data_IF_245009227655
#
_entry.id   IF_245009227655
#
_cell.length_a   1.000
_cell.length_b   1.000
_cell.length_c   1.000
_cell.angle_alpha   90.00
_cell.angle_beta   90.00
_cell.angle_gamma   90.00
#
_symmetry.space_group_name_H-M   'P 1'
#
loop_
_entity.id
_entity.type
_entity.pdbx_description
1 polymer ?
#
# COMPACT_ATOMS: atom_id res chain seq x y z
N UNK A 1 -29.26 40.91 -14.45
CA UNK A 1 -27.89 40.58 -14.72
C UNK A 1 -27.46 40.42 -15.66
N UNK A 2 -26.11 41.34 -15.74
CA UNK A 2 -25.63 41.56 -16.87
C UNK A 2 -24.36 40.72 -17.27
N UNK A 3 -24.37 40.07 -18.39
CA UNK A 3 -23.09 39.07 -18.78
C UNK A 3 -22.16 39.80 -19.84
N UNK A 4 -21.01 39.25 -19.26
CA UNK A 4 -19.89 39.57 -20.34
C UNK A 4 -19.36 38.15 -21.45
N UNK A 5 -18.74 37.91 -22.32
CA UNK A 5 -18.37 37.29 -22.74
C UNK A 5 -16.94 36.58 -22.33
N UNK A 6 -16.42 35.81 -23.00
CA UNK A 6 -15.40 34.62 -22.36
C UNK A 6 -14.19 35.79 -22.84
N UNK A 7 -13.65 36.28 -23.82
CA UNK A 7 -12.98 37.42 -23.72
C UNK A 7 -13.21 38.83 -23.05
N UNK A 8 -13.91 39.07 -22.47
CA UNK A 8 -14.52 40.41 -21.93
C UNK A 8 -13.56 39.85 -20.36
N UNK A 9 -14.64 38.60 -19.85
CA UNK A 9 -13.49 38.32 -18.81
C UNK A 9 -12.44 37.77 -18.80
N UNK A 10 -11.90 37.31 -19.98
CA UNK A 10 -10.10 36.49 -20.18
C UNK A 10 -9.26 37.98 -19.62
N UNK A 11 -9.68 39.33 -20.51
CA UNK A 11 -8.74 40.29 -20.14
C UNK A 11 -9.24 41.53 -19.15
N UNK A 12 -10.28 41.04 -18.26
CA UNK A 12 -11.15 41.67 -16.84
C UNK A 12 -10.10 40.59 -15.60
N UNK A 13 -9.70 39.32 -16.16
CA UNK A 13 -8.94 38.75 -14.65
C UNK A 13 -7.34 38.65 -15.85
N UNK A 14 -6.42 38.86 -16.54
CA UNK A 14 -5.70 38.61 -17.03
C UNK A 14 -5.30 37.31 -16.81
N UNK A 15 -6.26 36.73 -18.19
CA UNK A 15 -5.86 35.03 -18.21
C UNK A 15 -6.40 34.89 -19.21
N UNK A 16 -5.56 33.80 -19.98
CA UNK A 16 -6.16 33.03 -21.52
C UNK A 16 -7.94 32.77 -21.65
N UNK A 17 -8.41 32.80 -22.55
CA UNK A 17 -9.81 32.70 -22.92
C UNK A 17 -9.91 31.02 -22.79
N UNK A 18 -8.69 30.13 -22.59
CA UNK A 18 -9.01 28.74 -22.94
C UNK A 18 -8.90 28.18 -21.33
N UNK A 19 -8.43 29.72 -20.39
CA UNK A 19 -8.53 29.37 -19.08
C UNK A 19 -10.09 29.65 -18.42
N UNK A 20 -10.50 30.49 -18.96
CA UNK A 20 -12.29 30.90 -18.97
C UNK A 20 -13.06 30.26 -19.43
N UNK A 21 -12.95 29.45 -20.53
CA UNK A 21 -14.26 28.56 -21.05
C UNK A 21 -13.64 27.34 -19.61
N UNK A 22 -12.69 26.83 -19.41
CA UNK A 22 -12.11 25.99 -18.78
C UNK A 22 -13.08 25.77 -17.76
N UNK A 23 -12.71 27.32 -16.78
CA UNK A 23 -13.18 27.57 -15.72
C UNK A 23 -14.83 27.02 -15.81
N UNK A 24 -15.43 27.91 -16.53
CA UNK A 24 -17.14 27.84 -16.97
C UNK A 24 -17.24 26.21 -17.30
N UNK A 25 -16.77 25.33 -18.17
CA UNK A 25 -16.99 23.98 -18.37
C UNK A 25 -16.65 23.14 -16.63
N UNK A 26 -15.70 23.53 -16.04
CA UNK A 26 -15.86 22.96 -14.56
C UNK A 26 -16.99 23.48 -13.40
N UNK A 27 -17.75 24.49 -14.53
CA UNK A 27 -18.74 24.88 -12.97
C UNK A 27 -17.99 25.81 -12.10
N UNK A 28 -16.87 26.27 -12.11
CA UNK A 28 -16.29 27.33 -11.23
C UNK A 28 -16.32 28.47 -10.90
N UNK A 29 -17.28 29.28 -12.21
CA UNK A 29 -17.81 30.41 -12.09
C UNK A 29 -19.30 30.59 -11.87
N UNK A 30 -19.83 30.56 -10.68
CA UNK A 30 -21.04 30.40 -10.33
C UNK A 30 -22.00 31.42 -11.15
N UNK A 31 -23.20 30.98 -11.94
CA UNK A 31 -24.05 31.77 -12.83
C UNK A 31 -23.71 31.60 -14.18
N UNK A 32 -22.59 30.80 -14.33
CA UNK A 32 -22.34 31.03 -16.06
C UNK A 32 -23.36 29.64 -16.20
N UNK A 33 -23.47 29.93 -17.48
CA UNK A 33 -24.42 29.46 -18.61
C UNK A 33 -23.94 29.27 -20.01
N UNK A 34 -23.91 28.38 -20.78
CA UNK A 34 -23.81 28.49 -22.33
C UNK A 34 -24.97 28.36 -22.85
N UNK A 35 -25.58 29.20 -23.97
CA UNK A 35 -25.89 29.34 -24.95
C UNK A 35 -25.36 29.25 -26.43
N UNK A 36 -25.77 28.26 -27.25
CA UNK A 36 -25.04 27.81 -28.53
C UNK A 36 -23.67 27.45 -27.72
N UNK A 37 -22.79 27.69 -28.73
CA UNK A 37 -21.40 27.72 -28.24
C UNK A 37 -20.50 28.94 -27.45
N UNK A 38 -21.84 29.81 -27.28
CA UNK A 38 -20.90 31.24 -25.87
C UNK A 38 -21.30 30.65 -24.69
N UNK A 39 -20.16 31.29 -23.61
CA UNK A 39 -20.22 31.34 -22.62
C UNK A 39 -21.06 32.56 -22.55
N UNK A 40 -22.00 32.54 -20.97
CA UNK A 40 -22.44 34.04 -20.59
C UNK A 40 -21.57 33.74 -19.29
N UNK A 41 -20.98 34.66 -18.87
CA UNK A 41 -20.51 34.97 -17.64
C UNK A 41 -21.14 36.05 -16.69
N UNK A 42 -21.53 36.15 -15.45
CA UNK A 42 -21.91 37.24 -15.28
C UNK A 42 -20.93 38.57 -14.52
N UNK A 43 -21.68 39.85 -14.75
CA UNK A 43 -20.34 40.84 -14.39
C UNK A 43 -20.26 41.37 -13.73
N UNK A 44 -20.75 40.33 -12.30
CA UNK A 44 -20.32 39.98 -10.77
C UNK A 44 -19.50 38.73 -10.32
N UNK A 45 -19.29 38.30 -11.50
CA UNK A 45 -18.32 36.91 -11.37
C UNK A 45 -16.83 37.14 -11.21
N UNK A 46 -16.25 37.07 -10.08
CA UNK A 46 -14.62 36.76 -9.96
C UNK A 46 -14.14 35.87 -10.26
N UNK A 47 -12.61 36.02 -10.66
CA UNK A 47 -11.63 35.44 -11.49
C UNK A 47 -11.37 33.68 -10.21
N UNK A 48 -12.11 32.79 -10.52
CA UNK A 48 -11.69 31.48 -9.99
C UNK A 48 -9.99 31.18 -9.50
N UNK A 49 -10.18 31.11 -7.88
CA UNK A 49 -8.56 30.97 -7.36
C UNK A 49 -8.02 29.75 -8.21
N UNK A 50 -6.83 29.89 -8.77
CA UNK A 50 -5.79 28.42 -9.06
C UNK A 50 -6.16 27.73 -8.37
N UNK A 51 -6.51 26.76 -8.37
CA UNK A 51 -6.63 24.88 -7.92
C UNK A 51 -4.66 25.04 -7.91
N UNK A 52 -4.87 25.09 -7.12
CA UNK A 52 -3.33 24.74 -6.43
C UNK A 52 -3.77 23.41 -6.06
N UNK A 53 -3.12 22.70 -6.90
CA UNK A 53 -2.80 20.87 -7.18
C UNK A 53 -1.34 21.32 -6.15
N UNK A 54 -1.63 21.72 -4.90
CA UNK A 54 -0.61 21.10 -3.77
C UNK A 54 -0.92 19.50 -3.36
N UNK A 55 -0.86 18.65 -4.57
CA UNK A 55 -0.89 17.45 -4.16
C UNK A 55 0.35 17.84 -3.32
N UNK A 56 0.38 17.97 -1.83
CA UNK A 56 1.36 17.37 -1.16
C UNK A 56 2.51 16.15 -1.29
N UNK A 57 3.36 16.83 -2.00
CA UNK A 57 4.54 15.81 -2.41
C UNK A 57 4.45 15.15 -1.92
N UNK A 58 4.39 13.81 -1.68
CA UNK A 58 4.74 12.80 -0.77
C UNK A 58 6.54 12.83 -0.38
N UNK A 59 6.58 13.36 1.33
CA UNK A 59 8.13 13.35 1.22
C UNK A 59 8.72 12.38 1.40
N UNK A 60 8.11 11.64 2.20
CA UNK A 60 8.59 9.92 2.36
C UNK A 60 8.22 8.89 1.45
N UNK A 61 9.09 7.85 1.81
CA UNK A 61 8.66 6.74 1.07
C UNK A 61 7.70 5.70 1.67
N UNK A 62 7.11 5.94 2.51
CA UNK A 62 5.71 5.62 3.44
C UNK A 62 4.86 6.64 2.32
N UNK A 63 4.75 7.54 2.45
CA UNK A 63 3.61 8.46 2.50
C UNK A 63 3.42 7.83 0.96
N UNK A 64 4.77 8.23 -0.19
CA UNK A 64 4.37 7.36 -1.40
C UNK A 64 3.41 6.12 -1.25
N UNK A 65 4.28 5.19 -0.52
CA UNK A 65 3.21 3.96 -0.56
C UNK A 65 1.70 4.06 -0.06
N UNK A 66 1.41 4.96 0.92
CA UNK A 66 0.40 5.41 1.26
C UNK A 66 -0.37 5.92 0.28
N UNK A 67 0.48 7.07 -0.39
CA UNK A 67 -1.17 7.80 -1.50
C UNK A 67 -1.11 6.64 -2.68
N UNK A 68 -0.46 5.98 -2.88
CA UNK A 68 -0.42 4.89 -4.23
C UNK A 68 -1.02 3.99 -3.94
N UNK A 69 -1.41 3.37 -2.58
CA UNK A 69 -2.29 2.48 -2.28
C UNK A 69 -3.67 3.06 -2.40
N UNK A 70 -3.69 4.46 -1.61
CA UNK A 70 -5.10 5.02 -1.51
C UNK A 70 -5.92 5.15 -3.05
N UNK A 71 -5.05 5.64 -3.92
CA UNK A 71 -5.25 6.07 -5.18
C UNK A 71 -5.23 4.29 -6.06
N UNK A 72 -4.60 3.59 -5.55
CA UNK A 72 -5.02 2.31 -6.61
C UNK A 72 -4.44 2.22 -7.18
N UNK A 73 -3.10 2.88 -7.73
CA UNK A 73 -2.20 3.48 -8.57
C UNK A 73 -1.74 1.81 -9.29
N UNK A 74 -2.06 1.52 -10.01
CA UNK A 74 -1.01 0.38 -11.10
C UNK A 74 0.26 1.10 -11.68
N UNK A 75 1.27 0.08 -11.07
CA UNK A 75 2.36 0.07 -11.92
C UNK A 75 3.66 1.35 -11.12
N UNK A 76 2.49 1.76 -9.97
CA UNK A 76 3.24 2.67 -9.22
C UNK A 76 4.71 1.59 -8.14
N UNK A 77 5.07 2.36 -7.12
CA UNK A 77 5.92 1.68 -6.52
C UNK A 77 5.34 0.85 -5.35
N UNK A 78 4.06 1.28 -4.65
CA UNK A 78 3.45 0.21 -4.07
C UNK A 78 2.84 -1.57 -4.78
N UNK A 79 2.72 -0.89 -6.07
CA UNK A 79 1.92 -1.99 -6.61
C UNK A 79 3.33 -2.96 -6.56
N UNK A 80 4.56 -2.59 -7.18
CA UNK A 80 5.64 -3.29 -7.70
C UNK A 80 6.10 -3.85 -5.70
N UNK A 81 6.28 -3.18 -4.90
CA UNK A 81 6.07 -3.86 -3.68
C UNK A 81 5.26 -5.01 -3.17
N UNK A 82 4.11 -4.52 -3.68
CA UNK A 82 3.07 -6.11 -3.49
C UNK A 82 3.44 -7.24 -4.32
N UNK A 83 3.70 -6.82 -5.53
CA UNK A 83 4.28 -8.16 -6.28
C UNK A 83 5.56 -8.76 -6.29
N UNK A 84 6.24 -7.38 -5.97
CA UNK A 84 7.98 -8.15 -6.37
C UNK A 84 8.38 -9.13 -4.92
N UNK A 85 7.73 -8.22 -3.90
CA UNK A 85 8.34 -8.73 -2.22
C UNK A 85 7.60 -9.68 -2.03
N UNK A 86 6.40 -9.82 -2.06
CA UNK A 86 5.31 -11.30 -2.00
C UNK A 86 6.34 -12.25 -3.00
N UNK A 87 6.27 -11.76 -4.22
CA UNK A 87 6.85 -13.41 -4.79
C UNK A 87 8.31 -13.73 -4.37
N UNK A 88 9.28 -13.20 -4.05
CA UNK A 88 10.61 -12.94 -3.42
C UNK A 88 10.27 -14.02 -2.30
N UNK A 89 9.56 -13.83 -1.29
CA UNK A 89 9.07 -14.07 0.26
C UNK A 89 8.81 -15.49 0.02
N UNK A 90 7.64 -15.41 -0.63
CA UNK A 90 7.27 -17.08 -0.79
C UNK A 90 7.89 -17.93 -1.42
N UNK A 91 8.68 -17.10 -2.50
CA UNK A 91 9.70 -18.07 -3.05
C UNK A 91 11.03 -19.29 -2.50
N UNK A 92 11.09 -17.76 -1.49
CA UNK A 92 12.40 -18.79 -0.53
C UNK A 92 11.54 -19.58 0.21
N UNK A 93 10.59 -19.87 0.75
CA UNK A 93 9.56 -20.40 1.21
C UNK A 93 8.98 -21.63 0.79
N UNK A 94 9.73 -21.74 -0.57
CA UNK A 94 9.13 -22.55 -1.25
C UNK A 94 7.93 -22.88 -2.10
N UNK A 95 7.12 -21.67 -2.15
CA UNK A 95 6.53 -21.47 -3.08
C UNK A 95 6.79 -22.05 -4.75
N UNK A 96 5.62 -22.68 -5.84
CA UNK A 96 6.18 -22.31 -6.75
C UNK A 96 4.83 -21.95 -7.88
N UNK A 97 4.31 -20.69 -7.10
CA UNK A 97 4.09 -19.72 -8.22
C UNK A 97 5.26 -18.67 -8.58
N UNK A 98 4.75 -18.32 -9.81
CA UNK A 98 5.50 -17.78 -10.79
C UNK A 98 5.54 -16.41 -10.34
N UNK A 99 6.51 -15.19 -10.77
CA UNK A 99 6.09 -13.64 -10.55
C UNK A 99 4.76 -13.51 -11.45
N UNK A 100 4.83 -13.92 -12.55
CA UNK A 100 3.26 -13.36 -13.13
C UNK A 100 2.12 -14.21 -12.55
N UNK A 101 2.18 -15.08 -11.98
CA UNK A 101 0.82 -15.71 -11.32
C UNK A 101 0.91 -15.21 -9.57
N UNK A 102 1.84 -14.66 -9.48
CA UNK A 102 1.54 -13.48 -8.31
C UNK A 102 1.20 -12.19 -8.37
N UNK A 103 1.62 -11.55 -9.66
CA UNK A 103 0.49 -10.88 -10.72
C UNK A 103 -0.94 -11.00 -10.78
N UNK A 104 -1.34 -12.13 -11.43
CA UNK A 104 -2.52 -12.14 -11.61
C UNK A 104 -3.31 -12.10 -10.26
N UNK A 105 -2.65 -12.58 -8.99
CA UNK A 105 -3.47 -13.07 -8.06
C UNK A 105 -3.60 -11.42 -7.56
N UNK A 106 -2.69 -10.64 -7.26
CA UNK A 106 -2.90 -9.55 -6.84
C UNK A 106 -3.61 -7.99 -7.62
N UNK A 107 -3.76 -8.30 -8.80
CA UNK A 107 -4.32 -7.21 -9.78
C UNK A 107 -6.14 -8.03 -10.20
N UNK A 108 -6.18 -8.95 -10.24
CA UNK A 108 -7.36 -9.35 -11.03
C UNK A 108 -8.00 -10.68 -9.75
N UNK A 109 -7.57 -10.72 -8.49
CA UNK A 109 -7.87 -12.24 -8.05
C UNK A 109 -8.08 -13.49 -8.78
N UNK A 110 -7.03 -13.64 -9.78
CA UNK A 110 -7.45 -14.65 -10.66
C UNK A 110 -5.63 -15.71 -10.51
N UNK A 111 -5.59 -16.82 -11.09
CA UNK A 111 -4.85 -17.42 -11.20
C UNK A 111 -4.68 -17.64 -12.82
N UNK A 112 -3.78 -17.16 -13.78
CA UNK A 112 -3.12 -17.38 -14.61
C UNK A 112 -3.02 -19.01 -15.24
N UNK A 113 -3.43 -19.25 -16.60
CA UNK A 113 -3.36 -20.94 -16.77
C UNK A 113 -1.87 -21.38 -16.13
N UNK A 114 -1.70 -22.54 -16.06
CA UNK A 114 -0.29 -23.15 -15.75
C UNK A 114 -0.39 -24.89 -16.08
N UNK A 115 0.54 -25.44 -16.98
CA UNK A 115 0.67 -26.79 -16.83
C UNK A 115 0.89 -27.58 -15.97
N UNK A 116 0.51 -27.18 -14.93
CA UNK A 116 1.15 -28.05 -13.80
C UNK A 116 0.01 -28.05 -12.31
N UNK A 117 0.16 -28.46 -11.61
CA UNK A 117 -0.26 -28.97 -10.57
C UNK A 117 0.23 -27.25 -9.58
N UNK A 118 -0.86 -26.34 -8.89
CA UNK A 118 -0.81 -25.50 -7.97
C UNK A 118 -1.63 -25.57 -6.83
N UNK A 119 -0.29 -25.72 -5.93
CA UNK A 119 -0.44 -26.08 -4.30
C UNK A 119 -1.57 -24.59 -3.98
N UNK A 120 -2.99 -25.17 -3.40
CA UNK A 120 -3.61 -23.97 -2.70
C UNK A 120 -3.20 -23.05 -1.39
N UNK A 121 -2.02 -24.09 -0.81
CA UNK A 121 -1.29 -23.14 0.47
C UNK A 121 -0.48 -21.87 -0.65
N UNK A 122 -0.03 -22.06 -1.54
CA UNK A 122 0.66 -20.78 -2.20
C UNK A 122 0.06 -19.84 -2.51
N UNK A 123 -1.19 -20.26 -3.00
CA UNK A 123 -2.20 -19.12 -3.37
C UNK A 123 -3.04 -18.43 -2.22
N UNK A 124 -2.83 -19.05 -0.90
CA UNK A 124 -3.76 -18.72 -0.18
C UNK A 124 -2.38 -17.94 1.12
N UNK A 125 -1.33 -18.43 0.92
CA UNK A 125 -0.54 -17.57 1.35
C UNK A 125 0.10 -16.17 0.62
N UNK A 126 0.04 -16.21 -0.87
CA UNK A 126 0.13 -15.29 -1.50
C UNK A 126 -0.50 -14.10 -1.03
N UNK A 127 -2.01 -14.02 -1.08
CA UNK A 127 -3.53 -13.02 -0.80
C UNK A 127 -3.25 -12.76 0.78
N UNK A 128 -2.45 -13.17 0.94
CA UNK A 128 -2.34 -12.91 2.37
C UNK A 128 -1.31 -12.28 3.05
N UNK A 129 -0.23 -11.96 2.28
CA UNK A 129 0.97 -11.74 2.28
C UNK A 129 0.73 -10.05 1.56
N UNK A 130 -0.25 -10.17 0.81
CA UNK A 130 -0.25 -8.66 0.38
C UNK A 130 -1.30 -8.04 1.25
N UNK A 131 -1.75 -8.83 2.24
CA UNK A 131 -2.37 -8.02 3.73
C UNK A 131 -1.57 -8.18 4.36
N UNK A 132 -0.72 -8.26 4.83
CA UNK A 132 0.50 -8.57 5.49
C UNK A 132 1.49 -7.13 5.40
N UNK A 133 1.50 -7.01 4.33
CA UNK A 133 2.13 -5.27 3.49
C UNK A 133 1.39 -4.48 3.58
N UNK A 134 -0.37 -4.32 3.22
CA UNK A 134 -0.49 -3.60 3.92
C UNK A 134 -0.76 -3.01 4.84
N UNK A 135 -0.72 -3.99 5.92
CA UNK A 135 -0.79 -3.86 7.15
C UNK A 135 0.75 -3.02 7.88
N UNK A 136 1.51 -3.49 7.57
CA UNK A 136 2.77 -2.99 7.79
C UNK A 136 2.82 -1.96 6.72
N UNK A 137 2.68 -1.54 5.97
CA UNK A 137 2.47 0.40 5.59
C UNK A 137 1.32 1.45 6.50
N UNK A 138 0.21 0.51 7.08
CA UNK A 138 -0.61 1.40 8.00
C UNK A 138 -0.07 1.52 9.12
N UNK A 139 0.79 0.55 9.85
CA UNK A 139 1.31 0.24 10.68
C UNK A 139 2.27 0.90 11.05
N UNK A 140 3.61 1.30 9.90
CA UNK A 140 4.51 1.68 10.28
C UNK A 140 4.88 2.59 10.63
N UNK A 141 4.13 3.89 11.33
CA UNK A 141 4.35 4.48 12.52
C UNK A 141 4.52 4.03 13.95
N UNK A 142 4.18 2.90 14.29
CA UNK A 142 3.83 2.34 15.53
C UNK A 142 5.22 1.53 15.89
N UNK A 143 5.97 1.53 17.11
CA UNK A 143 6.69 0.74 17.85
C UNK A 143 6.50 -0.79 17.04
N UNK A 144 7.64 -1.59 16.83
CA UNK A 144 7.55 -3.30 16.74
C UNK A 144 7.59 -3.69 17.60
N UNK A 145 6.43 -4.40 17.49
CA UNK A 145 5.84 -5.32 18.80
C UNK A 145 5.33 -6.65 18.40
N UNK A 146 5.80 -7.54 19.93
CA UNK A 146 5.20 -8.92 20.02
C UNK A 146 4.13 -9.31 19.10
N UNK A 147 2.97 -8.31 19.73
CA UNK A 147 1.69 -8.56 18.81
C UNK A 147 1.47 -8.27 17.66
N UNK A 148 1.91 -7.50 17.37
CA UNK A 148 1.67 -6.97 15.74
C UNK A 148 2.81 -8.49 14.74
N UNK A 149 3.72 -8.77 15.42
CA UNK A 149 4.23 -9.96 15.05
C UNK A 149 3.78 -11.31 14.91
N UNK A 150 2.62 -11.59 15.86
CA UNK A 150 2.18 -12.58 16.05
C UNK A 150 0.81 -12.25 15.39
N UNK A 151 0.33 -11.13 15.19
CA UNK A 151 -0.71 -10.57 13.89
C UNK A 151 -0.20 -11.14 12.54
N UNK A 152 0.72 -10.87 12.28
CA UNK A 152 1.51 -10.62 10.78
C UNK A 152 1.24 -12.50 10.51
N UNK A 153 1.87 -12.82 11.43
CA UNK A 153 2.12 -14.74 11.42
C UNK A 153 0.30 -15.43 10.95
N UNK A 154 -0.75 -14.80 12.01
CA UNK A 154 -1.72 -14.87 12.11
C UNK A 154 -2.57 -14.64 10.68
N UNK A 155 -2.31 -13.67 9.91
CA UNK A 155 -2.53 -13.59 8.94
C UNK A 155 -2.33 -13.92 7.97
N UNK A 156 -0.85 -14.41 7.87
CA UNK A 156 0.09 -15.04 6.81
C UNK A 156 -0.51 -16.48 6.69
N UNK A 157 -0.44 -16.85 7.71
CA UNK A 157 -1.14 -18.35 7.59
C UNK A 157 -2.54 -18.72 8.02
N UNK A 158 -3.70 -17.97 7.67
CA UNK A 158 -5.28 -17.92 7.83
C UNK A 158 -5.45 -18.96 6.91
N UNK A 159 -6.14 -19.96 7.17
CA UNK A 159 -6.52 -20.54 5.87
C UNK A 159 -5.66 -21.76 5.14
N UNK A 160 -4.73 -21.67 5.60
CA UNK A 160 -3.84 -22.80 4.67
C UNK A 160 -3.64 -24.34 5.69
N UNK A 161 -3.35 -25.35 4.82
CA UNK A 161 -3.40 -26.32 5.63
C UNK A 161 -2.84 -26.65 7.16
N UNK A 162 -1.63 -25.97 7.12
CA UNK A 162 -0.62 -25.92 8.45
C UNK A 162 -1.67 -25.24 9.57
N UNK A 163 -2.64 -23.94 9.09
CA UNK A 163 -3.32 -23.25 10.33
C UNK A 163 -4.62 -24.30 11.27
N UNK A 164 -4.48 -25.83 10.39
CA UNK A 164 -5.81 -26.88 11.28
C UNK A 164 -5.12 -27.77 11.81
N UNK A 165 -3.67 -27.78 11.81
CA UNK A 165 -2.74 -28.43 12.60
C UNK A 165 -2.80 -28.06 14.02
N UNK A 166 -3.32 -28.77 14.73
CA UNK A 166 -3.29 -28.51 16.35
C UNK A 166 -1.63 -27.96 17.05
N UNK A 167 -0.94 -28.74 16.61
CA UNK A 167 0.92 -28.53 17.11
C UNK A 167 0.94 -27.10 16.40
N UNK A 168 0.59 -26.75 15.09
CA UNK A 168 1.24 -25.51 14.26
C UNK A 168 0.23 -24.49 15.08
N UNK A 169 1.25 -23.67 16.23
CA UNK A 169 0.68 -22.45 16.75
C UNK A 169 0.77 -20.85 16.05
N UNK A 170 -0.41 -21.05 15.06
CA UNK A 170 -0.60 -19.77 14.08
C UNK A 170 -1.15 -18.78 15.19
N UNK A 171 0.01 -17.52 15.18
CA UNK A 171 -0.04 -16.23 15.58
C UNK A 171 0.20 -16.46 17.42
N UNK A 172 0.96 -17.59 17.33
CA UNK A 172 2.00 -17.91 18.79
C UNK A 172 2.99 -18.04 18.85
N UNK A 173 3.79 -18.24 19.92
CA UNK A 173 5.10 -18.68 20.00
C UNK A 173 4.79 -20.63 19.62
N UNK A 174 5.98 -20.97 18.92
CA UNK A 174 5.86 -22.09 18.97
C UNK A 174 5.81 -23.10 20.08
N UNK A 175 5.15 -23.99 20.06
CA UNK A 175 5.16 -25.10 21.19
C UNK A 175 6.46 -26.62 21.69
N UNK A 176 6.67 -26.54 20.17
CA UNK A 176 7.46 -27.73 20.39
C UNK A 176 9.00 -27.21 19.58
N UNK A 177 10.22 -27.64 20.39
CA UNK A 177 11.23 -27.60 19.63
C UNK A 177 11.28 -27.64 17.95
N UNK A 178 12.39 -26.94 17.67
CA UNK A 178 12.35 -27.25 16.51
C UNK A 178 13.82 -26.60 15.47
N UNK A 179 15.07 -27.12 14.51
CA UNK A 179 15.86 -27.19 13.79
C UNK A 179 16.01 -26.24 12.70
N UNK A 180 16.78 -25.48 12.30
CA UNK A 180 17.03 -24.79 11.09
C UNK A 180 18.52 -25.02 10.77
N UNK A 181 18.46 -25.31 9.84
CA UNK A 181 20.15 -26.02 8.84
C UNK A 181 20.86 -26.82 10.09
N UNK A 182 20.31 -27.43 10.70
CA UNK A 182 21.09 -28.76 11.63
C UNK A 182 21.13 -28.13 12.87
N UNK A 183 20.98 -26.82 13.49
CA UNK A 183 20.94 -26.14 14.77
C UNK A 183 19.56 -26.01 15.57
N UNK A 184 19.98 -26.29 16.72
CA UNK A 184 18.59 -26.06 17.59
C UNK A 184 18.39 -24.55 18.01
N UNK A 185 17.08 -24.54 17.56
CA UNK A 185 16.18 -22.88 17.44
C UNK A 185 16.25 -23.13 18.80
N UNK A 186 15.93 -21.48 19.45
CA UNK A 186 15.70 -21.25 20.90
C UNK A 186 14.50 -21.90 21.47
N UNK A 187 14.79 -22.50 22.68
CA UNK A 187 13.39 -23.63 23.57
C UNK A 187 11.99 -22.95 23.16
N UNK A 188 11.24 -23.35 22.94
CA UNK A 188 9.81 -23.27 23.42
C UNK A 188 9.21 -22.13 24.52
N UNK A 189 10.15 -22.59 25.85
CA UNK A 189 9.72 -21.60 26.95
C UNK A 189 11.06 -20.47 27.09
N UNK A 190 11.46 -20.36 26.42
CA UNK A 190 12.39 -19.08 26.36
C UNK A 190 12.35 -17.89 25.28
N UNK A 191 11.49 -18.47 23.78
CA UNK A 191 11.05 -17.90 23.12
C UNK A 191 10.42 -16.28 23.62
N UNK A 192 9.10 -16.19 24.22
CA UNK A 192 8.98 -15.11 24.91
C UNK A 192 9.83 -14.24 25.65
N UNK A 193 11.02 -14.61 26.22
CA UNK A 193 11.62 -13.89 26.56
C UNK A 193 12.49 -13.39 26.25
N UNK A 194 13.33 -13.86 24.66
CA UNK A 194 14.39 -13.51 23.79
C UNK A 194 13.51 -12.74 23.31
N UNK A 195 12.42 -12.87 22.55
CA UNK A 195 11.61 -11.80 21.78
C UNK A 195 11.64 -10.48 22.46
N UNK A 196 11.05 -10.31 23.76
CA UNK A 196 11.05 -9.06 24.57
C UNK A 196 12.16 -8.31 24.74
N UNK A 197 13.73 -8.95 24.77
CA UNK A 197 14.56 -8.50 24.48
C UNK A 197 15.20 -7.80 23.45
N UNK A 198 14.82 -8.76 22.50
CA UNK A 198 14.92 -8.27 20.94
C UNK A 198 14.35 -7.39 20.85
N UNK A 199 13.13 -6.87 21.14
CA UNK A 199 12.55 -5.48 20.62
C UNK A 199 12.78 -4.80 22.03
N UNK A 200 13.07 -5.31 22.60
CA UNK A 200 13.51 -4.29 23.58
C UNK A 200 14.59 -3.32 22.72
N UNK A 201 15.53 -4.09 22.44
CA UNK A 201 16.78 -3.63 22.15
C UNK A 201 17.02 -2.86 20.41
N UNK A 202 16.00 -3.83 20.03
CA UNK A 202 15.22 -2.61 18.35
C UNK A 202 14.70 -2.00 18.53
N UNK A 203 13.88 -1.34 19.35
CA UNK A 203 13.08 -0.24 19.95
C UNK A 203 13.98 0.64 20.41
N UNK A 204 14.78 -0.08 20.96
CA UNK A 204 15.80 1.36 22.15
C UNK A 204 16.86 2.19 20.67
N UNK A 205 17.21 1.66 19.61
CA UNK A 205 17.89 2.65 18.45
C UNK A 205 16.49 3.59 17.85
N UNK A 206 16.88 4.78 18.07
CA UNK A 206 16.51 6.02 18.05
C UNK A 206 16.63 6.22 16.35
N UNK A 207 17.27 6.20 15.91
CA UNK A 207 17.91 6.63 14.09
C UNK A 207 18.39 5.58 13.74
N UNK A 208 17.24 4.44 13.49
CA UNK A 208 18.16 3.41 12.73
C UNK A 208 18.31 3.46 11.03
N UNK A 209 19.53 2.46 11.41
CA UNK A 209 20.29 2.59 9.79
C UNK A 209 20.16 1.29 9.33
N UNK A 210 20.43 0.98 7.75
CA UNK A 210 20.54 -0.24 7.27
C UNK A 210 21.10 -1.85 8.16
N UNK A 211 22.59 -1.34 8.55
CA UNK A 211 23.05 -2.36 9.19
C UNK A 211 22.40 -2.89 10.48
N UNK A 212 21.45 -1.47 11.40
CA UNK A 212 20.60 -1.89 12.39
C UNK A 212 19.67 -3.08 12.21
N UNK A 213 19.24 -2.69 10.95
CA UNK A 213 17.93 -4.05 9.97
C UNK A 213 18.49 -5.01 9.68
N UNK A 214 19.87 -5.05 9.62
CA UNK A 214 20.57 -6.67 9.07
C UNK A 214 20.75 -7.30 10.06
N UNK A 215 21.61 -6.39 11.47
CA UNK A 215 21.49 -7.13 12.82
C UNK A 215 20.24 -7.76 13.44
N UNK A 216 19.00 -7.12 13.22
CA UNK A 216 17.80 -7.13 13.42
C UNK A 216 17.08 -8.48 13.05
N UNK A 217 17.72 -8.93 11.81
CA UNK A 217 16.63 -9.83 11.08
C UNK A 217 17.53 -11.07 11.17
#
# INVERSE_FOLDING_TARGET
MEFISVSEAAKRWGVSERSVRNYCAQGRITGAFLTGKTWNIPTTAEKPDRLNKHVDMPKTLLDVLRAEKAAKLHGGIYHRVQIDLTYNSNHIEGSCLTHDQTRYIFETNTIGASDGTIKVDDVVETANHFKCIDMMIDSANHMLSEAFIKQLHAVLKSGTSDSRLDWFAVGVYKRLPNEVGGMDTTAPENVGLEMKKLLAEYNSIENKIFDDLLDFH
#
